data_IF_994805885413
#
_entry.id   IF_994805885413
#
_cell.length_a   1.000
_cell.length_b   1.000
_cell.length_c   1.000
_cell.angle_alpha   90.00
_cell.angle_beta   90.00
_cell.angle_gamma   90.00
#
_symmetry.space_group_name_H-M   'P 1'
#
loop_
_entity.id
_entity.type
_entity.pdbx_description
1 polymer ?
#
# COMPACT_ATOMS: atom_id res chain seq x y z
N UNK A 1 13.53 16.73 18.08
CA UNK A 1 14.83 17.58 17.46
C UNK A 1 14.59 17.30 15.79
N UNK A 2 14.85 18.08 15.09
CA UNK A 2 14.59 17.92 13.46
C UNK A 2 15.12 16.56 13.17
N UNK A 3 15.19 15.49 12.48
CA UNK A 3 15.22 14.36 11.62
C UNK A 3 16.23 14.61 10.37
N UNK A 4 16.57 15.41 9.93
CA UNK A 4 17.15 16.16 8.61
C UNK A 4 18.02 17.45 9.76
N UNK A 5 19.31 17.02 9.72
CA UNK A 5 20.45 18.52 9.87
C UNK A 5 21.01 18.91 9.03
N UNK A 6 21.08 20.46 8.37
CA UNK A 6 21.62 21.41 7.67
C UNK A 6 22.65 21.70 8.51
N UNK A 7 23.83 21.12 7.92
CA UNK A 7 25.58 21.41 7.98
C UNK A 7 25.45 23.23 7.53
N UNK A 8 25.43 24.24 8.41
CA UNK A 8 25.41 25.28 7.71
C UNK A 8 26.83 25.87 7.67
N UNK A 9 28.09 24.78 8.77
CA UNK A 9 28.88 25.71 8.72
C UNK A 9 29.91 23.79 8.94
N UNK A 10 31.35 23.93 7.96
CA UNK A 10 32.03 23.07 8.33
C UNK A 10 33.75 23.45 8.95
N UNK A 11 34.11 23.21 9.83
CA UNK A 11 35.51 23.57 10.40
C UNK A 11 36.60 23.07 9.40
N UNK A 12 36.65 22.07 8.50
CA UNK A 12 37.50 21.72 7.46
C UNK A 12 37.59 22.87 6.36
N UNK A 13 36.66 24.10 6.04
CA UNK A 13 35.87 24.91 5.21
C UNK A 13 35.73 23.71 3.85
N UNK A 14 35.09 24.45 2.64
CA UNK A 14 34.23 24.20 1.87
C UNK A 14 33.39 25.17 1.78
N UNK A 15 32.69 24.64 0.16
CA UNK A 15 31.63 25.08 -0.55
C UNK A 15 30.64 24.90 0.58
N UNK A 16 29.39 26.32 0.88
CA UNK A 16 28.39 26.07 1.95
C UNK A 16 27.25 25.18 1.19
N UNK A 17 26.81 24.42 2.00
CA UNK A 17 25.46 23.47 1.36
C UNK A 17 24.91 24.04 0.60
N UNK A 18 24.07 23.40 -0.66
CA UNK A 18 23.38 24.24 -1.71
C UNK A 18 21.84 24.14 -1.33
N UNK A 19 21.39 23.22 -0.40
CA UNK A 19 20.04 23.39 0.24
C UNK A 19 20.44 24.04 1.53
N UNK A 20 19.83 24.71 1.82
CA UNK A 20 20.18 26.10 2.72
C UNK A 20 18.74 25.46 3.84
N UNK A 21 17.55 25.13 3.82
CA UNK A 21 16.48 25.51 4.27
C UNK A 21 16.11 23.88 4.26
N UNK A 22 15.17 23.46 5.24
CA UNK A 22 14.17 22.49 5.46
C UNK A 22 13.19 22.38 4.09
N UNK A 23 12.48 22.92 3.66
CA UNK A 23 11.22 22.91 2.89
C UNK A 23 11.91 22.87 1.15
N UNK A 24 13.44 23.61 1.16
CA UNK A 24 13.76 22.79 0.14
C UNK A 24 14.24 21.62 0.11
N UNK A 25 14.83 21.25 0.91
CA UNK A 25 15.02 19.44 0.99
C UNK A 25 13.27 18.37 1.08
N UNK A 26 12.73 18.94 1.75
CA UNK A 26 11.24 18.49 1.61
C UNK A 26 10.61 18.57 0.01
N UNK A 27 10.64 20.05 0.13
CA UNK A 27 10.14 20.24 -1.55
C UNK A 27 10.60 19.01 -2.33
N UNK A 28 11.83 19.04 -2.75
CA UNK A 28 12.54 18.41 -3.54
C UNK A 28 12.66 16.85 -3.69
N UNK A 29 12.53 16.13 -2.38
CA UNK A 29 11.89 14.85 -1.80
C UNK A 29 10.45 14.75 -2.43
N UNK A 30 9.48 15.82 -1.76
CA UNK A 30 8.31 15.32 -2.34
C UNK A 30 7.97 15.06 -3.96
N UNK A 31 8.60 16.20 -4.74
CA UNK A 31 8.41 16.42 -6.38
C UNK A 31 8.98 14.97 -6.95
N UNK A 32 10.27 14.61 -6.08
CA UNK A 32 10.89 13.39 -6.41
C UNK A 32 9.96 12.02 -6.64
N UNK A 33 9.23 12.09 -5.61
CA UNK A 33 7.87 11.21 -4.80
C UNK A 33 6.98 11.15 -6.44
N UNK A 34 6.11 12.52 -6.20
CA UNK A 34 5.24 13.00 -6.99
C UNK A 34 5.42 12.33 -8.76
N UNK A 35 6.54 12.78 -9.42
CA UNK A 35 6.77 13.08 -10.54
C UNK A 35 7.62 11.68 -10.66
N UNK A 36 7.29 11.58 -12.30
CA UNK A 36 7.92 10.51 -12.47
C UNK A 36 9.60 11.26 -13.46
N UNK A 37 9.57 12.57 -13.01
CA UNK A 37 11.10 12.84 -13.81
C UNK A 37 12.24 12.17 -13.44
N UNK A 38 12.95 12.84 -14.48
CA UNK A 38 14.40 12.05 -14.39
C UNK A 38 15.37 12.85 -13.00
N UNK A 39 16.34 12.56 -13.22
CA UNK A 39 17.36 12.90 -11.97
C UNK A 39 17.44 14.24 -12.41
N UNK A 40 18.30 14.93 -13.95
CA UNK A 40 18.57 15.64 -14.72
C UNK A 40 17.52 16.68 -14.60
N UNK A 41 16.53 16.35 -14.48
CA UNK A 41 15.34 17.49 -14.59
C UNK A 41 15.29 18.05 -12.91
N UNK A 42 15.39 16.72 -12.15
CA UNK A 42 15.27 17.64 -10.46
C UNK A 42 16.28 18.32 -10.14
N UNK A 43 17.46 18.07 -10.71
CA UNK A 43 18.67 18.77 -11.29
C UNK A 43 18.94 20.04 -11.00
N UNK A 44 17.41 20.82 -12.50
CA UNK A 44 17.53 21.75 -13.27
C UNK A 44 16.81 22.15 -12.36
N UNK A 45 15.70 21.92 -11.82
CA UNK A 45 14.77 22.42 -10.90
C UNK A 45 15.10 23.22 -9.75
N UNK A 46 15.86 22.39 -8.75
CA UNK A 46 16.32 22.38 -7.71
C UNK A 46 17.73 22.95 -7.48
N UNK A 47 18.63 23.30 -8.76
CA UNK A 47 19.68 23.49 -8.88
C UNK A 47 20.65 23.04 -8.31
N UNK A 48 21.14 21.91 -8.60
CA UNK A 48 21.88 21.02 -7.51
C UNK A 48 22.58 19.77 -8.73
N UNK A 49 24.09 19.62 -8.33
CA UNK A 49 25.00 18.37 -9.32
C UNK A 49 24.36 17.63 -8.67
N UNK A 50 24.20 16.28 -9.71
CA UNK A 50 23.42 14.73 -9.84
C UNK A 50 24.08 14.32 -8.33
N UNK A 51 24.97 13.98 -8.20
CA UNK A 51 25.66 13.48 -6.86
C UNK A 51 25.29 14.65 -5.61
N UNK A 52 24.82 15.76 -5.37
CA UNK A 52 24.30 16.33 -4.26
C UNK A 52 22.97 15.74 -4.38
N UNK A 53 22.04 16.28 -5.46
CA UNK A 53 20.48 15.69 -5.29
C UNK A 53 20.88 14.16 -5.05
N UNK A 54 21.33 13.42 -5.07
CA UNK A 54 21.11 11.70 -4.61
C UNK A 54 21.74 11.71 -3.61
N UNK A 55 22.41 12.33 -2.67
CA UNK A 55 23.12 12.16 -1.04
C UNK A 55 21.09 13.46 -0.54
N UNK A 56 21.38 14.26 -0.70
CA UNK A 56 19.75 14.82 -0.31
C UNK A 56 18.81 13.95 -0.04
N UNK A 57 18.08 13.44 -1.51
CA UNK A 57 17.20 12.65 -1.36
C UNK A 57 17.23 11.34 -0.52
N UNK A 58 18.65 10.67 -0.80
CA UNK A 58 18.81 9.25 -0.08
C UNK A 58 18.90 10.58 1.81
N UNK A 59 19.36 10.80 2.39
CA UNK A 59 19.18 11.66 3.75
C UNK A 59 17.77 12.27 3.76
N UNK A 60 17.42 12.54 3.00
CA UNK A 60 16.02 13.32 3.20
C UNK A 60 14.73 12.34 3.11
N UNK A 61 14.69 11.23 2.66
CA UNK A 61 14.23 9.34 2.91
C UNK A 61 13.91 9.00 4.07
N UNK A 62 15.52 9.42 4.73
CA UNK A 62 15.65 8.80 5.75
C UNK A 62 14.86 9.85 6.91
N UNK A 63 15.07 10.83 6.64
CA UNK A 63 14.76 12.13 7.77
C UNK A 63 12.92 11.92 8.21
N UNK A 64 12.35 11.55 6.44
CA UNK A 64 10.76 11.69 6.57
C UNK A 64 10.57 10.47 7.12
N UNK A 65 11.25 8.93 7.04
CA UNK A 65 10.68 7.83 7.22
C UNK A 65 10.96 7.81 9.24
N UNK A 66 11.85 8.79 9.97
CA UNK A 66 11.86 9.17 11.63
C UNK A 66 10.53 10.10 11.34
N UNK A 67 10.13 10.79 10.55
CA UNK A 67 8.96 11.50 10.92
C UNK A 67 7.50 10.80 11.30
N UNK A 68 7.36 10.20 10.17
CA UNK A 68 6.22 9.47 9.59
C UNK A 68 6.54 8.21 10.94
N UNK A 69 7.07 7.56 11.03
CA UNK A 69 7.03 6.54 12.44
C UNK A 69 6.19 6.57 13.26
N UNK A 70 6.23 7.79 13.75
CA UNK A 70 5.57 8.24 15.37
C UNK A 70 4.18 9.04 14.87
N UNK A 71 3.94 9.31 13.51
CA UNK A 71 3.13 10.56 13.17
C UNK A 71 1.60 9.96 13.32
N UNK A 72 0.92 10.34 13.76
CA UNK A 72 -0.90 9.40 13.83
C UNK A 72 -1.33 9.63 12.64
N UNK A 73 -1.31 10.72 11.92
CA UNK A 73 -1.90 10.87 10.86
C UNK A 73 -1.52 9.77 9.75
N UNK A 74 -0.23 9.77 9.29
CA UNK A 74 0.75 8.53 8.96
C UNK A 74 0.43 7.13 8.86
N UNK A 75 -0.14 6.91 10.25
CA UNK A 75 0.53 5.23 10.70
C UNK A 75 -0.80 4.22 9.92
N UNK A 76 0.04 3.10 9.36
CA UNK A 76 -0.83 1.91 8.92
C UNK A 76 -0.79 0.93 10.31
N UNK A 77 -2.39 0.51 10.58
CA UNK A 77 -2.61 0.21 11.83
C UNK A 77 -3.93 -0.90 11.74
N UNK A 78 -3.72 -2.34 12.30
CA UNK A 78 -4.92 -2.98 12.57
C UNK A 78 -5.72 -2.52 12.91
N UNK A 79 -6.88 -2.59 12.52
CA UNK A 79 -8.07 -2.42 12.57
C UNK A 79 -8.26 -2.49 14.48
N UNK A 80 -8.54 -2.04 15.73
CA UNK A 80 -9.31 -2.39 16.30
C UNK A 80 -10.64 -3.20 16.55
N UNK A 81 -11.17 -4.14 16.78
CA UNK A 81 -12.56 -4.66 17.03
C UNK A 81 -13.41 -3.97 16.95
N UNK A 82 -13.47 -2.67 17.36
CA UNK A 82 -14.61 -1.83 16.87
C UNK A 82 -14.43 -0.67 15.53
N UNK A 83 -13.49 -0.30 15.09
CA UNK A 83 -12.88 -0.56 13.96
C UNK A 83 -13.45 -0.70 12.92
N UNK A 84 -13.17 -2.84 12.96
CA UNK A 84 -13.58 -3.24 12.02
C UNK A 84 -15.02 -3.30 11.90
N UNK A 85 -15.94 -3.52 13.17
CA UNK A 85 -17.29 -3.38 13.09
C UNK A 85 -18.02 -2.13 12.05
N UNK A 86 -17.42 -1.21 12.43
CA UNK A 86 -17.39 0.46 11.59
C UNK A 86 -17.43 0.33 10.33
N UNK A 87 -16.20 -0.33 10.10
CA UNK A 87 -15.78 -0.60 8.91
C UNK A 87 -16.82 -1.40 7.99
N UNK A 88 -16.90 -2.59 8.59
CA UNK A 88 -17.75 -3.30 8.18
C UNK A 88 -19.14 -3.01 7.95
N UNK A 89 -19.35 -2.02 8.63
CA UNK A 89 -20.91 -0.74 8.83
C UNK A 89 -20.80 -0.60 7.29
N UNK A 90 -19.65 0.55 7.04
CA UNK A 90 -20.04 0.93 5.56
C UNK A 90 -20.05 -0.06 4.74
N UNK A 91 -19.13 -0.91 4.66
CA UNK A 91 -19.22 -1.86 3.35
C UNK A 91 -20.67 -2.52 3.38
N UNK A 92 -21.25 -2.94 4.40
CA UNK A 92 -22.41 -3.35 4.45
C UNK A 92 -23.53 -2.49 3.75
N UNK A 93 -23.78 -1.17 3.98
CA UNK A 93 -24.36 -0.01 3.31
C UNK A 93 -24.39 -0.03 2.24
N UNK A 94 -23.37 -0.57 1.25
CA UNK A 94 -23.07 -0.37 -0.03
C UNK A 94 -23.39 -1.70 -0.51
N UNK A 95 -23.13 -2.79 0.33
CA UNK A 95 -23.02 -4.05 -0.09
C UNK A 95 -24.06 -4.87 0.88
N UNK A 96 -24.87 -5.38 1.00
CA UNK A 96 -25.71 -6.08 1.98
C UNK A 96 -25.14 -7.25 2.22
N UNK A 97 -24.63 -8.41 1.22
CA UNK A 97 -24.89 -9.88 1.09
C UNK A 97 -23.18 -9.95 1.48
N UNK A 98 -22.28 -8.92 1.83
CA UNK A 98 -21.04 -8.87 2.48
C UNK A 98 -20.67 -8.11 4.07
N UNK A 99 -21.52 -8.40 5.06
CA UNK A 99 -22.05 -7.84 5.92
C UNK A 99 -21.01 -7.73 7.29
N UNK A 100 -19.67 -8.82 7.20
CA UNK A 100 -18.82 -9.13 7.84
C UNK A 100 -17.73 -8.73 7.00
N UNK A 101 -17.19 -8.27 6.03
CA UNK A 101 -16.17 -7.81 5.20
C UNK A 101 -15.53 -6.04 5.96
N UNK A 102 -14.94 -6.37 6.56
CA UNK A 102 -13.86 -4.68 7.36
C UNK A 102 -13.14 -4.08 6.47
N UNK A 103 -12.46 -5.24 5.03
CA UNK A 103 -11.47 -4.33 3.98
C UNK A 103 -11.04 -5.07 3.15
N UNK A 104 -10.32 -4.73 2.00
CA UNK A 104 -10.32 -5.26 1.19
C UNK A 104 -8.49 -5.65 0.92
N UNK A 105 -8.26 -6.59 0.12
CA UNK A 105 -6.64 -7.03 -0.07
C UNK A 105 -6.48 -6.91 -1.81
N UNK A 106 -4.92 -6.47 -1.69
CA UNK A 106 -4.40 -6.44 -3.24
C UNK A 106 -3.32 -6.90 -3.07
N UNK A 107 -3.12 -7.51 -4.28
CA UNK A 107 -1.16 -7.76 -4.78
C UNK A 107 -0.68 -7.28 -5.26
N UNK A 108 0.23 -6.82 -5.29
CA UNK A 108 0.89 -5.05 -5.93
C UNK A 108 2.43 -5.77 -6.38
N UNK A 109 2.35 -5.71 -7.63
CA UNK A 109 4.31 -5.46 -8.30
C UNK A 109 4.54 -4.57 -8.29
N UNK A 110 5.96 -4.12 -8.40
CA UNK A 110 6.75 -3.17 -8.21
C UNK A 110 7.73 -3.12 -9.04
N UNK A 111 8.11 -2.80 -10.17
CA UNK A 111 9.67 -2.76 -11.19
C UNK A 111 10.43 -2.42 -10.06
N UNK A 112 11.37 -3.73 -10.01
CA UNK A 112 12.97 -3.03 -9.69
C UNK A 112 13.87 -2.50 -10.89
N UNK A 113 15.08 -1.80 -10.27
CA UNK A 113 16.55 -1.99 -11.50
C UNK A 113 16.78 -3.50 -11.59
N UNK A 114 17.47 -3.81 -12.40
CA UNK A 114 17.73 -5.31 -12.61
C UNK A 114 19.20 -5.23 -12.10
N UNK A 115 18.89 -6.24 -10.75
CA UNK A 115 20.25 -6.51 -10.38
C UNK A 115 21.35 -7.37 -10.99
N UNK A 116 21.97 -6.90 -11.05
CA UNK A 116 24.06 -7.49 -11.33
C UNK A 116 23.96 -8.67 -11.14
N UNK A 117 23.78 -9.13 -10.04
CA UNK A 117 23.83 -10.55 -9.39
C UNK A 117 22.50 -11.32 -10.19
N UNK A 118 23.31 -12.90 -10.35
CA UNK A 118 22.63 -13.44 -11.07
C UNK A 118 21.09 -14.15 -10.22
N UNK A 119 21.77 -14.44 -8.55
CA UNK A 119 20.73 -14.74 -7.73
C UNK A 119 19.51 -14.29 -7.57
N UNK A 120 19.96 -13.08 -6.90
CA UNK A 120 18.90 -11.29 -6.69
C UNK A 120 18.04 -11.79 -7.74
N UNK A 121 18.55 -11.59 -9.31
CA UNK A 121 17.82 -11.42 -10.28
C UNK A 121 16.90 -12.36 -10.62
N UNK A 122 17.64 -13.74 -10.70
CA UNK A 122 16.35 -14.69 -10.16
C UNK A 122 15.39 -14.78 -9.29
N UNK A 123 15.36 -14.63 -8.09
CA UNK A 123 14.67 -14.54 -6.83
C UNK A 123 13.65 -13.57 -7.51
N UNK A 124 14.10 -12.10 -8.14
CA UNK A 124 13.26 -10.92 -8.08
C UNK A 124 12.40 -11.28 -9.87
N UNK A 125 12.63 -11.90 -10.43
CA UNK A 125 11.94 -12.58 -11.34
C UNK A 125 10.86 -12.99 -11.46
N UNK A 126 9.95 -12.56 -12.29
CA UNK A 126 8.75 -13.20 -12.03
C UNK A 126 8.19 -13.86 -13.76
N UNK A 127 7.89 -14.82 -13.79
CA UNK A 127 7.83 -15.21 -15.16
C UNK A 127 6.88 -15.36 -15.72
N UNK A 128 5.40 -14.34 -14.64
CA UNK A 128 4.23 -14.04 -15.54
C UNK A 128 4.68 -12.49 -16.62
N UNK A 129 4.98 -12.29 -15.37
CA UNK A 129 5.36 -10.65 -16.14
C UNK A 129 6.62 -10.35 -17.28
N UNK A 130 7.52 -11.70 -17.26
CA UNK A 130 8.69 -11.34 -18.06
C UNK A 130 9.20 -10.06 -17.51
N UNK A 131 9.82 -9.86 -16.64
CA UNK A 131 10.73 -8.80 -16.13
C UNK A 131 10.60 -9.23 -14.36
N UNK A 132 11.70 -8.16 -13.66
CA UNK A 132 12.33 -7.98 -12.28
C UNK A 132 11.31 -7.53 -11.52
N UNK A 133 10.68 -7.66 -10.55
CA UNK A 133 9.91 -6.87 -9.52
C UNK A 133 9.96 -7.08 -8.42
N UNK A 134 9.54 -6.49 -7.17
CA UNK A 134 8.88 -6.73 -5.98
C UNK A 134 7.95 -7.13 -5.69
N UNK A 135 6.94 -7.94 -4.63
CA UNK A 135 5.84 -7.94 -4.68
C UNK A 135 5.44 -7.64 -3.39
N UNK A 136 4.31 -6.77 -3.04
CA UNK A 136 3.97 -6.51 -2.04
C UNK A 136 2.39 -6.95 -1.75
N UNK A 137 1.79 -6.80 -0.86
CA UNK A 137 0.26 -7.23 -0.54
C UNK A 137 -0.49 -5.81 0.46
N UNK A 138 -1.05 -5.36 -0.17
CA UNK A 138 -1.71 -3.81 0.59
C UNK A 138 -3.26 -4.24 0.94
N UNK A 139 -3.52 -4.25 1.98
CA UNK A 139 -5.09 -3.77 2.99
C UNK A 139 -5.90 -2.41 2.97
N UNK A 140 -6.73 -2.28 1.77
CA UNK A 140 -7.32 -1.30 2.56
C UNK A 140 -8.55 -1.29 3.24
N UNK A 141 -8.93 0.18 3.99
CA UNK A 141 -10.29 0.12 4.63
C UNK A 141 -11.41 0.65 3.45
N UNK A 142 -12.60 0.59 4.39
CA UNK A 142 -13.46 1.30 3.75
C UNK A 142 -13.77 2.71 3.65
N UNK A 143 -12.87 3.45 4.41
CA UNK A 143 -12.83 5.13 4.74
C UNK A 143 -11.21 5.34 3.90
N UNK A 144 -10.72 4.38 3.10
CA UNK A 144 -9.63 4.82 2.36
C UNK A 144 -8.16 4.49 2.62
N UNK A 145 -8.05 4.02 3.89
CA UNK A 145 -6.64 3.84 4.58
C UNK A 145 -6.53 2.57 4.28
N UNK A 146 -5.28 2.26 4.31
CA UNK A 146 -4.08 1.41 4.39
C UNK A 146 -4.01 1.03 5.58
N UNK A 147 -4.38 0.05 5.96
CA UNK A 147 -4.63 -0.94 7.31
C UNK A 147 -3.27 -1.73 7.95
N UNK A 148 -3.01 -2.46 6.49
CA UNK A 148 -1.58 -3.25 6.62
C UNK A 148 -1.35 -3.35 5.36
N UNK A 149 0.33 -3.55 5.26
CA UNK A 149 1.15 -3.53 4.35
C UNK A 149 2.26 -4.52 4.54
N UNK A 150 2.37 -5.35 3.62
CA UNK A 150 3.53 -6.08 3.53
C UNK A 150 4.27 -6.23 2.26
N UNK A 151 5.33 -5.62 1.80
CA UNK A 151 5.92 -5.22 0.72
C UNK A 151 7.71 -5.43 0.42
N UNK A 152 8.06 -5.37 -0.40
CA UNK A 152 9.57 -5.39 -1.16
C UNK A 152 9.47 -7.06 -1.23
N UNK A 153 9.40 -8.08 -1.21
CA UNK A 153 9.26 -9.17 -0.81
C UNK A 153 9.92 -9.33 -2.29
N UNK A 154 10.25 -10.75 -2.62
CA UNK A 154 10.99 -11.24 -4.06
C UNK A 154 9.62 -12.02 -5.20
N UNK A 155 10.36 -10.88 -6.20
CA UNK A 155 8.79 -10.74 -7.18
C UNK A 155 8.38 -12.01 -7.74
N UNK A 156 9.29 -13.58 -7.50
CA UNK A 156 8.96 -14.60 -7.74
C UNK A 156 7.65 -15.24 -6.89
N UNK A 157 7.50 -14.79 -5.74
CA UNK A 157 5.99 -14.80 -4.70
C UNK A 157 5.36 -14.84 -5.31
N UNK A 158 4.25 -15.58 -5.12
CA UNK A 158 3.06 -15.16 -5.27
C UNK A 158 1.29 -14.61 -4.18
N UNK A 159 0.51 -14.52 -4.46
CA UNK A 159 -0.37 -13.72 -3.36
C UNK A 159 -0.39 -14.85 -2.09
N UNK A 160 -0.51 -15.84 -2.45
CA UNK A 160 -0.52 -16.67 -1.50
C UNK A 160 0.24 -17.22 -0.20
N UNK A 161 2.06 -17.04 -0.96
CA UNK A 161 3.72 -16.66 0.06
C UNK A 161 3.06 -15.46 0.61
N UNK A 162 2.86 -14.14 -0.28
CA UNK A 162 2.69 -12.85 0.61
C UNK A 162 1.45 -12.98 1.47
N UNK A 163 0.34 -13.23 1.44
CA UNK A 163 -0.93 -13.50 2.49
C UNK A 163 -0.65 -13.97 3.82
N UNK A 164 0.57 -14.96 4.21
CA UNK A 164 0.77 -16.27 5.13
C UNK A 164 0.87 -15.13 6.48
N UNK A 165 1.35 -14.05 6.11
CA UNK A 165 1.51 -12.94 7.55
C UNK A 165 0.01 -12.35 7.90
N UNK A 166 -0.54 -12.01 6.86
CA UNK A 166 -2.00 -11.92 6.68
C UNK A 166 -2.78 -12.34 7.36
N UNK A 167 -2.20 -13.46 7.24
CA UNK A 167 -3.02 -14.74 7.36
C UNK A 167 -3.11 -15.11 9.11
N UNK A 168 -1.99 -14.78 9.38
CA UNK A 168 -1.50 -15.26 10.78
C UNK A 168 -2.39 -13.87 11.35
N UNK A 169 -1.97 -12.63 10.92
CA UNK A 169 -2.84 -11.62 12.03
C UNK A 169 -4.40 -11.98 11.54
N UNK A 170 -4.94 -12.09 10.59
CA UNK A 170 -6.34 -12.53 10.61
C UNK A 170 -6.63 -13.68 11.82
N UNK A 171 -6.04 -14.57 11.90
CA UNK A 171 -6.41 -15.52 13.01
C UNK A 171 -5.88 -14.84 14.62
N UNK A 172 -5.18 -14.14 14.43
CA UNK A 172 -4.68 -13.80 16.04
C UNK A 172 -5.92 -13.14 16.83
N UNK A 173 -6.12 -14.04 18.25
CA UNK A 173 -7.42 -13.58 18.59
C UNK A 173 -7.01 -12.11 19.68
N UNK A 174 -6.13 -11.71 19.87
CA UNK A 174 -5.91 -10.61 19.96
C UNK A 174 -6.49 -9.02 19.29
N UNK A 175 -5.84 -9.66 18.09
CA UNK A 175 -6.54 -8.71 16.60
C UNK A 175 -8.07 -8.65 16.71
N UNK A 176 -8.50 -10.24 16.11
CA UNK A 176 -9.20 -10.60 15.44
C UNK A 176 -10.44 -11.66 16.87
N UNK A 177 -10.91 -10.67 18.09
CA UNK A 177 -11.56 -11.68 18.99
C UNK A 177 -12.76 -12.59 17.97
N UNK A 178 -13.81 -11.45 17.10
CA UNK A 178 -15.09 -11.92 16.32
C UNK A 178 -14.41 -12.48 15.22
N UNK A 179 -14.99 -13.87 14.85
CA UNK A 179 -13.93 -14.51 13.75
C UNK A 179 -14.98 -14.12 12.56
N UNK A 180 -15.87 -13.67 12.39
CA UNK A 180 -16.58 -13.55 11.45
C UNK A 180 -15.92 -12.27 10.61
N UNK A 181 -15.40 -11.25 11.13
CA UNK A 181 -14.59 -10.54 10.47
C UNK A 181 -13.49 -10.59 9.43
N UNK A 182 -13.46 -10.29 8.20
CA UNK A 182 -13.03 -10.57 7.67
C UNK A 182 -12.59 -9.55 6.30
N UNK A 183 -12.11 -9.66 5.25
CA UNK A 183 -11.87 -9.06 4.19
C UNK A 183 -12.12 -9.25 2.42
N UNK A 184 -12.26 -8.88 1.60
CA UNK A 184 -12.06 -9.02 0.23
C UNK A 184 -11.05 -9.36 -0.27
N UNK A 185 -10.88 -10.21 -1.30
CA UNK A 185 -9.29 -10.56 -2.20
C UNK A 185 -9.78 -10.94 -3.24
N UNK A 186 -8.50 -10.80 -4.78
CA UNK A 186 -8.37 -11.61 -5.66
C UNK A 186 -8.68 -12.94 -5.18
N UNK A 187 -8.95 -13.68 -6.12
CA UNK A 187 -8.58 -15.47 -6.42
C UNK A 187 -8.06 -16.28 -6.30
N UNK A 188 -6.49 -15.39 -6.51
CA UNK A 188 -5.41 -15.46 -6.62
C UNK A 188 -4.55 -16.17 -4.97
N UNK A 189 -5.36 -14.99 -3.97
CA UNK A 189 -5.67 -15.06 -2.61
C UNK A 189 -6.47 -16.59 -1.60
N UNK A 190 -5.19 -17.57 -0.61
CA UNK A 190 -5.91 -18.66 -0.28
C UNK A 190 -6.82 -18.78 0.57
N UNK A 191 -8.25 -18.94 0.25
CA UNK A 191 -9.49 -19.42 0.90
C UNK A 191 -9.81 -20.51 1.73
N UNK A 192 -8.70 -21.32 1.96
CA UNK A 192 -9.13 -23.22 2.43
C UNK A 192 -8.87 -22.82 4.11
N UNK A 193 -9.55 -23.76 4.70
CA UNK A 193 -9.70 -23.94 5.75
C UNK A 193 -10.25 -22.92 7.23
N UNK A 194 -9.27 -22.21 7.82
CA UNK A 194 -9.58 -21.28 8.67
C UNK A 194 -9.86 -20.52 8.02
N UNK A 195 -9.65 -19.60 6.93
CA UNK A 195 -9.50 -18.73 5.77
C UNK A 195 -10.97 -18.68 5.42
N UNK A 196 -11.87 -20.56 5.11
CA UNK A 196 -13.10 -19.70 5.07
C UNK A 196 -14.32 -19.12 5.75
N UNK A 197 -14.94 -18.01 5.25
CA UNK A 197 -15.72 -16.89 5.50
C UNK A 197 -15.43 -15.93 5.64
N UNK A 198 -13.67 -15.97 6.02
CA UNK A 198 -12.73 -14.60 6.55
C UNK A 198 -12.18 -13.58 5.59
N UNK A 199 -11.63 -14.91 4.27
CA UNK A 199 -11.24 -13.96 3.23
C UNK A 199 -12.19 -14.48 2.02
N UNK A 200 -12.86 -13.64 1.40
CA UNK A 200 -13.84 -13.85 0.51
C UNK A 200 -13.17 -13.33 -0.66
N UNK A 201 -13.63 -14.07 -2.11
CA UNK A 201 -13.28 -14.35 -2.93
C UNK A 201 -14.31 -14.30 -4.27
N UNK A 202 -14.27 -14.03 -5.14
CA UNK A 202 -15.04 -14.72 -5.75
C UNK A 202 -15.08 -15.90 -7.18
N UNK A 203 -16.08 -16.45 -7.17
CA UNK A 203 -16.05 -18.08 -7.06
C UNK A 203 -15.52 -17.71 -8.47
N UNK A 204 -14.75 -18.74 -9.23
CA UNK A 204 -14.69 -19.29 -10.49
C UNK A 204 -15.72 -19.69 -11.26
N UNK A 205 -15.67 -19.80 -12.30
CA UNK A 205 -17.16 -20.02 -13.09
C UNK A 205 -16.90 -22.00 -12.92
N UNK A 206 -15.49 -22.45 -12.89
CA UNK A 206 -15.72 -24.23 -12.44
C UNK A 206 -16.34 -24.44 -11.53
N UNK A 207 -15.98 -23.82 -10.27
CA UNK A 207 -17.00 -24.01 -9.28
C UNK A 207 -18.20 -23.40 -8.75
N UNK A 208 -18.82 -22.65 -9.67
CA UNK A 208 -20.46 -22.55 -9.82
C UNK A 208 -21.14 -24.07 -10.22
N UNK A 209 -20.51 -24.12 -11.42
CA UNK A 209 -20.81 -25.03 -11.79
C UNK A 209 -20.90 -26.40 -11.02
N UNK A 210 -20.24 -26.98 -9.77
CA UNK A 210 -19.98 -27.71 -8.60
C UNK A 210 -20.95 -27.68 -7.81
N UNK A 211 -21.49 -25.99 -7.91
CA UNK A 211 -22.68 -26.06 -6.88
C UNK A 211 -23.69 -26.84 -7.09
N UNK A 212 -24.67 -27.25 -6.19
CA UNK A 212 -25.91 -27.71 -6.76
C UNK A 212 -27.01 -27.08 -6.58
N UNK A 213 -27.62 -27.29 -8.00
CA UNK A 213 -28.84 -26.26 -9.02
C UNK A 213 -28.95 -25.13 -7.69
N UNK A 214 -29.94 -25.95 -6.68
CA UNK A 214 -31.01 -24.72 -5.72
C UNK A 214 -29.79 -23.61 -5.28
N UNK A 215 -28.92 -23.56 -4.95
CA UNK A 215 -28.14 -22.79 -4.43
C UNK A 215 -26.93 -21.65 -5.27
N UNK A 216 -26.85 -22.14 -6.58
CA UNK A 216 -26.06 -21.61 -7.44
C UNK A 216 -26.51 -20.02 -7.85
N UNK A 217 -27.76 -19.79 -7.60
CA UNK A 217 -28.35 -18.19 -8.19
C UNK A 217 -28.11 -17.40 -6.45
N UNK A 218 -27.88 -17.92 -5.82
CA UNK A 218 -27.47 -16.83 -4.50
C UNK A 218 -26.30 -17.24 -4.32
N UNK A 219 -25.12 -17.87 -4.64
CA UNK A 219 -23.91 -17.88 -4.72
C UNK A 219 -23.02 -17.23 -6.18
N UNK A 220 -23.91 -16.99 -7.38
CA UNK A 220 -23.69 -16.22 -7.77
C UNK A 220 -23.67 -14.82 -7.76
N UNK A 221 -24.99 -14.32 -7.22
CA UNK A 221 -25.63 -13.04 -6.67
C UNK A 221 -24.58 -12.67 -5.82
N UNK A 222 -23.39 -13.62 -4.53
CA UNK A 222 -22.71 -13.34 -3.47
C UNK A 222 -21.29 -12.80 -4.40
N UNK A 223 -20.89 -13.97 -5.24
CA UNK A 223 -19.71 -13.78 -6.03
C UNK A 223 -20.03 -12.40 -7.24
N UNK A 224 -20.87 -11.91 -7.42
CA UNK A 224 -20.87 -11.01 -8.08
C UNK A 224 -21.18 -9.60 -7.08
N UNK A 225 -21.43 -9.97 -5.93
CA UNK A 225 -21.30 -8.68 -4.91
C UNK A 225 -19.77 -9.08 -4.72
N UNK A 226 -19.17 -9.60 -4.27
CA UNK A 226 -17.42 -9.88 -4.04
C UNK A 226 -17.11 -8.92 -5.14
N UNK A 227 -16.82 -9.63 -6.39
CA UNK A 227 -16.07 -8.91 -7.72
C UNK A 227 -16.48 -7.29 -7.47
N UNK A 228 -17.44 -7.33 -7.22
CA UNK A 228 -17.95 -5.54 -7.11
C UNK A 228 -17.35 -4.76 -6.00
N UNK A 229 -17.41 -5.45 -4.58
CA UNK A 229 -16.11 -4.48 -3.78
C UNK A 229 -15.19 -4.64 -3.92
N UNK A 230 -14.84 -6.17 -4.46
CA UNK A 230 -12.82 -5.86 -4.48
C UNK A 230 -12.13 -5.01 -5.49
N UNK A 231 -13.32 -4.32 -6.19
CA UNK A 231 -12.57 -3.45 -7.10
C UNK A 231 -12.07 -2.50 -6.36
N UNK A 232 -12.38 -2.34 -5.29
CA UNK A 232 -12.03 -0.81 -4.22
C UNK A 232 -10.43 -1.28 -3.40
N UNK A 233 -10.05 -2.09 -4.08
CA UNK A 233 -8.89 -2.54 -3.66
C UNK A 233 -8.19 -2.33 -4.51
N UNK A 234 -8.02 -2.49 -6.21
CA UNK A 234 -7.68 -2.00 -7.17
C UNK A 234 -7.47 -0.46 -7.02
N UNK A 235 -8.76 0.51 -6.94
CA UNK A 235 -8.75 1.58 -6.36
C UNK A 235 -8.09 2.37 -5.72
N UNK A 236 -7.93 1.29 -4.84
CA UNK A 236 -6.63 2.16 -3.27
C UNK A 236 -5.38 2.03 -3.95
N UNK A 237 -4.53 1.08 -4.48
CA UNK A 237 -3.45 0.86 -5.25
C UNK A 237 -3.67 1.72 -6.54
N UNK A 238 -4.23 2.25 -7.53
CA UNK A 238 -4.12 2.78 -8.28
C UNK A 238 -4.36 4.42 -7.76
N UNK A 239 -5.50 4.46 -7.03
CA UNK A 239 -4.91 5.96 -5.79
C UNK A 239 -3.22 6.55 -5.39
N UNK A 240 -3.09 5.56 -4.99
CA UNK A 240 -1.75 5.95 -4.67
C UNK A 240 -0.54 5.75 -5.70
N UNK A 241 -0.85 5.22 -7.00
CA UNK A 241 -0.07 5.13 -7.71
C UNK A 241 0.06 6.35 -8.85
N UNK A 242 -1.27 6.78 -8.94
CA UNK A 242 -2.02 8.17 -9.21
C UNK A 242 -0.83 9.88 -8.91
N UNK A 243 -0.43 9.63 -7.37
CA UNK A 243 -0.60 10.79 -6.96
C UNK A 243 1.19 10.56 -6.60
N UNK A 244 1.83 9.12 -6.16
CA UNK A 244 3.49 8.69 -6.01
C UNK A 244 3.49 8.23 -7.79
N UNK A 245 3.63 9.12 -8.70
CA UNK A 245 4.27 8.09 -10.39
C UNK A 245 6.08 7.58 -9.62
N UNK A 246 6.50 7.62 -8.81
CA UNK A 246 7.21 7.55 -8.46
C UNK A 246 7.61 5.45 -8.29
N UNK A 247 6.38 4.88 -8.27
CA UNK A 247 6.13 4.12 -8.06
C UNK A 247 6.04 2.94 -9.54
N UNK A 248 5.76 3.92 -10.24
CA UNK A 248 5.19 3.81 -11.42
C UNK A 248 7.03 3.23 -12.40
N UNK A 249 7.68 3.72 -11.76
CA UNK A 249 9.66 3.55 -12.66
C UNK A 249 9.55 2.72 -11.60
N UNK A 250 11.21 1.97 -11.97
CA UNK A 250 12.00 1.25 -11.61
C UNK A 250 12.79 1.26 -10.05
N UNK A 251 12.24 0.61 -9.16
CA UNK A 251 12.82 1.20 -7.68
C UNK A 251 13.85 1.09 -7.35
N UNK A 252 15.19 1.13 -6.72
CA UNK A 252 16.41 0.62 -6.30
C UNK A 252 16.66 -0.69 -6.33
N UNK A 253 17.68 -1.28 -6.82
CA UNK A 253 18.16 -2.36 -6.57
C UNK A 253 17.98 -3.15 -4.90
N UNK A 254 18.84 -1.47 -3.94
CA UNK A 254 18.85 -1.98 -2.88
C UNK A 254 17.67 -1.82 -1.74
N UNK A 255 17.72 -2.76 -1.59
CA UNK A 255 16.72 -3.08 -0.48
C UNK A 255 16.26 -2.63 0.86
N UNK A 256 17.06 -2.23 1.08
CA UNK A 256 16.84 -1.32 2.58
C UNK A 256 16.30 0.72 1.93
N UNK A 257 16.97 1.04 0.74
CA UNK A 257 16.76 2.04 0.33
C UNK A 257 15.20 2.21 -0.30
N UNK A 258 14.94 1.03 -1.28
CA UNK A 258 13.70 0.55 -1.40
C UNK A 258 12.45 0.30 -0.46
N UNK A 259 12.94 -0.30 0.73
CA UNK A 259 12.13 -0.23 1.49
C UNK A 259 11.64 0.74 2.20
N UNK A 260 12.37 1.78 2.37
CA UNK A 260 12.04 2.93 3.42
C UNK A 260 11.13 3.25 2.47
N UNK A 261 11.49 3.86 1.19
CA UNK A 261 10.44 4.51 0.04
C UNK A 261 9.06 4.35 -0.09
N UNK A 262 8.97 2.79 -0.19
CA UNK A 262 7.65 1.68 0.34
C UNK A 262 6.88 2.72 1.35
N UNK A 263 7.80 2.14 2.04
CA UNK A 263 6.97 2.78 3.80
C UNK A 263 7.26 4.13 4.02
N UNK A 264 7.59 5.05 3.54
CA UNK A 264 6.99 6.29 3.18
C UNK A 264 6.27 6.90 2.36
N UNK A 265 5.88 6.73 1.15
CA UNK A 265 5.08 6.42 0.34
C UNK A 265 3.74 5.57 0.85
N UNK A 266 3.79 4.63 1.19
CA UNK A 266 2.16 4.27 1.79
C UNK A 266 1.91 4.85 2.94
N UNK A 267 2.63 5.54 3.80
CA UNK A 267 2.29 6.36 5.19
C UNK A 267 2.05 7.93 4.62
N UNK A 268 2.44 7.87 3.65
CA UNK A 268 2.32 9.49 3.09
C UNK A 268 1.19 9.42 2.46
N UNK A 269 0.36 8.34 1.99
CA UNK A 269 -0.72 7.78 1.31
C UNK A 269 -2.10 7.88 2.41
N UNK A 270 -1.57 7.48 3.38
CA UNK A 270 -2.58 7.73 4.66
C UNK A 270 -2.32 8.95 5.16
N UNK A 271 -1.54 9.37 5.95
CA UNK A 271 -1.57 11.15 5.55
C UNK A 271 -2.58 11.75 4.87
N UNK A 272 -1.87 11.83 3.94
CA UNK A 272 -3.03 12.59 2.23
C UNK A 272 -4.80 12.01 2.73
N UNK A 273 -5.12 10.84 3.00
CA UNK A 273 -6.45 10.42 2.95
C UNK A 273 -6.87 10.86 4.22
N UNK A 274 -6.24 11.07 5.50
CA UNK A 274 -6.66 11.22 6.89
C UNK A 274 -6.87 13.32 7.16
N UNK A 275 -5.83 13.64 5.66
CA UNK A 275 -5.53 15.24 6.27
C UNK A 275 -6.77 16.04 4.93
N UNK A 276 -6.67 15.30 3.72
CA UNK A 276 -7.28 16.10 2.60
C UNK A 276 -8.66 15.19 2.17
N UNK A 277 -8.93 14.27 3.03
CA UNK A 277 -9.78 13.20 3.05
C UNK A 277 -10.72 12.62 1.78
N UNK A 278 -9.78 12.88 0.71
CA UNK A 278 -9.75 12.60 -1.24
C UNK A 278 -9.17 10.99 -1.22
N UNK A 279 -10.17 9.83 -1.34
CA UNK A 279 -9.69 8.70 -1.75
C UNK A 279 -10.70 8.21 -2.72
N UNK A 280 -11.13 7.18 -3.67
CA UNK A 280 -11.96 6.92 -4.51
C UNK A 280 -12.10 5.74 -3.60
N UNK A 281 -11.64 5.48 -3.07
CA UNK A 281 -12.27 4.48 -2.04
C UNK A 281 -13.51 4.80 -1.27
N UNK A 282 -13.00 5.96 0.01
CA UNK A 282 -13.94 6.83 0.23
C UNK A 282 -14.76 7.08 -0.82
N UNK A 283 -14.93 7.93 -1.99
CA UNK A 283 -16.00 7.87 -2.33
C UNK A 283 -16.98 6.70 -2.97
N UNK A 284 -16.89 5.68 -2.91
CA UNK A 284 -17.23 4.90 -3.04
C UNK A 284 -18.36 4.47 -1.82
N UNK A 285 -17.82 4.44 -0.31
CA UNK A 285 -18.52 3.87 1.36
C UNK A 285 -18.65 4.77 1.81
N UNK A 286 -18.30 6.08 1.44
CA UNK A 286 -18.73 7.53 2.55
C UNK A 286 -19.88 8.51 1.54
N UNK A 287 -20.71 8.74 1.98
CA UNK A 287 -21.30 9.59 1.28
C UNK A 287 -22.19 10.93 2.16
N UNK A 288 -21.80 10.78 3.12
CA UNK A 288 -22.05 12.10 3.88
C UNK A 288 -21.34 12.32 5.20
N UNK A 289 -21.27 13.59 6.01
CA UNK A 289 -21.02 13.48 7.56
C UNK A 289 -20.66 12.57 8.19
N UNK A 290 -21.98 12.10 8.50
CA UNK A 290 -22.63 11.34 9.07
C UNK A 290 -21.49 9.78 9.20
N UNK A 291 -20.79 9.42 8.44
CA UNK A 291 -20.56 8.21 8.09
C UNK A 291 -18.93 8.62 8.69
N UNK A 292 -18.59 9.92 9.11
CA UNK A 292 -17.60 10.48 9.79
C UNK A 292 -17.21 9.59 11.09
N UNK A 293 -18.48 9.45 11.56
CA UNK A 293 -18.24 8.72 13.04
C UNK A 293 -18.08 7.33 12.88
N UNK A 294 -17.57 7.12 11.90
CA UNK A 294 -16.89 5.82 11.82
C UNK A 294 -15.67 6.11 11.27
N UNK A 295 -14.40 6.90 11.83
CA UNK A 295 -13.35 7.43 11.14
C UNK A 295 -12.77 7.06 12.24
#
# INVERSE_FOLDING_TARGET
>A
MPHYTIVLYSPKGGRPARFRHHHQVLGMLLCYYVDSMHASQLCLQFGGPPATVSRVITAAEEALSNALIGFDPARITWPSLNRQKALAKLISLRQALVSFTCGFLDGKNYRILQPSNADLQNAHYNGWLHDVFVTGTLCFSADGLIVWAKHNCPGSWNDGDMSLEFRRRLMDRELNPDRRFGVVADSAFPCADEMTGRILTPLKEGDLNRLVPSVREVAKSLSAAITSIRQAAECGVGSIEKVYHRLLLPLPYNQDLRRRRLDNLFRLANYRVRTVGISEIRTTFMYGPEDRQYE
#
